data_IF_287025855033
#
_entry.id   IF_287025855033
#
_cell.length_a   1.000
_cell.length_b   1.000
_cell.length_c   1.000
_cell.angle_alpha   90.00
_cell.angle_beta   90.00
_cell.angle_gamma   90.00
#
_symmetry.space_group_name_H-M   'P 1'
#
loop_
_entity.id
_entity.type
_entity.pdbx_description
1 polymer ?
#
# COMPACT_ATOMS: atom_id res chain seq x y z
N UNK A 1 -9.66 21.79 -1.59
CA UNK A 1 -10.01 21.88 -0.25
C UNK A 1 -9.06 20.42 0.34
N UNK A 2 -9.54 19.46 -0.49
CA UNK A 2 -8.83 17.79 -0.32
C UNK A 2 -7.22 18.16 -0.30
N UNK A 3 -6.93 18.47 -1.41
CA UNK A 3 -5.41 18.62 -1.50
C UNK A 3 -4.13 19.31 -0.99
N UNK A 4 -4.90 21.01 -0.08
CA UNK A 4 -4.58 21.05 0.89
C UNK A 4 -4.60 20.60 2.32
N UNK A 5 -5.77 19.79 2.53
CA UNK A 5 -5.68 18.79 4.07
C UNK A 5 -4.58 17.78 3.97
N UNK A 6 -4.52 16.92 2.48
CA UNK A 6 -3.37 15.90 2.54
C UNK A 6 -2.08 16.90 2.31
N UNK A 7 -1.93 17.69 1.85
CA UNK A 7 -0.26 18.26 2.09
C UNK A 7 0.07 18.50 3.51
N UNK A 8 -0.89 19.14 4.25
CA UNK A 8 -0.93 19.87 5.86
C UNK A 8 -0.68 18.08 6.45
N UNK A 9 -1.40 17.54 6.03
CA UNK A 9 -1.41 15.94 7.05
C UNK A 9 -0.21 14.77 6.78
N UNK A 10 0.54 15.22 5.51
CA UNK A 10 1.56 14.63 4.98
C UNK A 10 3.04 15.29 5.72
N UNK A 11 2.93 16.88 6.07
CA UNK A 11 3.80 17.90 6.74
C UNK A 11 3.22 17.48 7.80
N UNK A 12 2.74 17.09 8.82
CA UNK A 12 2.37 16.66 9.95
C UNK A 12 3.37 15.52 10.36
N UNK A 13 2.77 14.54 9.32
CA UNK A 13 3.25 13.28 9.66
C UNK A 13 5.09 13.61 9.26
N UNK A 14 5.55 14.03 8.82
CA UNK A 14 6.78 14.40 8.37
C UNK A 14 7.54 15.44 9.34
N UNK A 15 6.61 16.47 9.71
CA UNK A 15 7.01 16.79 11.50
C UNK A 15 7.32 16.06 12.60
N UNK A 16 6.45 15.13 12.72
CA UNK A 16 6.09 14.25 13.82
C UNK A 16 7.19 13.03 14.22
N UNK A 17 7.93 13.12 12.66
CA UNK A 17 9.09 12.07 12.53
C UNK A 17 10.58 12.66 12.69
N UNK A 18 10.56 14.10 12.60
CA UNK A 18 11.42 14.95 12.48
C UNK A 18 11.56 15.42 14.25
N UNK A 19 10.71 15.42 15.03
CA UNK A 19 10.53 15.60 16.26
C UNK A 19 11.06 14.65 17.57
N UNK A 20 10.74 13.29 16.96
CA UNK A 20 11.09 11.68 17.82
C UNK A 20 12.29 12.08 17.32
N UNK A 21 12.98 12.39 16.30
CA UNK A 21 14.09 11.70 15.61
C UNK A 21 15.34 13.02 16.22
N UNK A 22 14.88 14.49 16.39
CA UNK A 22 15.73 15.44 17.12
C UNK A 22 15.69 14.93 18.35
N UNK A 23 14.84 14.33 18.72
CA UNK A 23 15.16 13.47 20.85
C UNK A 23 15.79 12.02 20.91
N UNK A 24 15.85 11.37 19.48
CA UNK A 24 16.51 10.45 19.53
C UNK A 24 17.37 9.86 18.24
N UNK A 25 18.28 9.45 18.21
CA UNK A 25 18.69 9.86 17.50
C UNK A 25 19.20 8.31 16.25
N UNK A 26 18.59 7.24 16.49
CA UNK A 26 17.95 5.95 15.98
C UNK A 26 16.61 5.39 16.72
N UNK A 27 16.32 4.70 16.09
CA UNK A 27 15.00 3.99 16.24
C UNK A 27 15.18 2.38 16.16
N UNK A 28 15.46 1.54 16.73
CA UNK A 28 15.53 -0.01 16.11
C UNK A 28 16.75 -0.22 15.08
N UNK A 29 17.93 0.65 15.27
CA UNK A 29 18.70 0.33 14.60
C UNK A 29 18.59 1.52 12.81
N UNK A 30 17.24 1.86 12.99
CA UNK A 30 17.31 2.94 11.63
C UNK A 30 17.42 4.46 12.36
N UNK A 31 17.86 4.72 11.12
CA UNK A 31 18.32 6.72 11.16
C UNK A 31 17.07 7.04 10.81
N UNK A 32 16.70 8.70 10.90
CA UNK A 32 15.59 9.64 10.44
C UNK A 32 15.50 9.46 8.73
N UNK A 33 16.69 9.11 8.06
CA UNK A 33 16.58 9.45 6.45
C UNK A 33 16.34 8.56 6.04
N UNK A 34 16.53 7.53 6.90
CA UNK A 34 16.53 5.68 6.46
C UNK A 34 14.24 5.23 6.81
N UNK A 35 13.92 6.28 7.52
CA UNK A 35 12.42 6.41 7.85
C UNK A 35 12.09 6.83 7.03
N UNK A 36 12.30 7.88 6.42
CA UNK A 36 11.80 8.94 5.25
C UNK A 36 11.92 7.90 4.20
N UNK A 37 12.71 6.82 3.68
CA UNK A 37 13.08 6.17 2.55
C UNK A 37 12.08 4.90 3.03
N UNK A 38 10.87 4.28 3.67
CA UNK A 38 10.23 3.51 4.37
C UNK A 38 9.00 4.21 4.21
N UNK A 39 8.58 5.47 4.74
CA UNK A 39 8.10 6.59 4.77
C UNK A 39 7.88 6.72 3.26
N UNK A 40 8.52 6.93 1.99
CA UNK A 40 8.55 6.96 0.67
C UNK A 40 7.73 6.27 0.24
N UNK A 41 8.07 4.54 0.76
CA UNK A 41 7.64 3.47 -0.01
C UNK A 41 5.87 3.47 -0.14
N UNK A 42 5.90 4.10 1.07
CA UNK A 42 4.11 3.12 1.55
C UNK A 42 3.56 4.77 1.08
N UNK A 43 4.00 6.08 0.62
CA UNK A 43 2.90 7.01 0.56
C UNK A 43 3.39 6.92 -0.96
N UNK A 44 4.08 6.32 -1.80
CA UNK A 44 4.01 6.56 -2.93
C UNK A 44 3.31 4.97 -3.92
N UNK A 45 3.53 4.36 -2.68
CA UNK A 45 2.23 3.22 -3.25
C UNK A 45 0.79 3.47 -2.78
N UNK A 46 0.49 4.26 -1.92
CA UNK A 46 -0.79 5.05 -1.53
C UNK A 46 -1.36 5.99 -2.53
N UNK A 47 -0.25 6.86 -3.02
CA UNK A 47 -0.48 7.46 -3.97
C UNK A 47 -0.99 7.02 -4.96
N UNK A 48 -0.01 6.08 -5.28
CA UNK A 48 -0.22 5.31 -6.86
C UNK A 48 -1.62 4.69 -6.81
N UNK A 49 -1.94 3.88 -5.89
CA UNK A 49 -3.42 3.52 -5.71
C UNK A 49 -4.55 4.24 -6.19
N UNK A 50 -4.58 5.49 -5.34
CA UNK A 50 -5.30 6.96 -5.27
C UNK A 50 -5.63 7.18 -6.33
N UNK A 51 -4.37 7.56 -7.30
CA UNK A 51 -4.64 7.97 -8.72
C UNK A 51 -4.95 6.76 -9.32
N UNK A 52 -4.71 5.80 -9.60
CA UNK A 52 -4.95 5.28 -10.45
C UNK A 52 -5.99 3.91 -10.76
N UNK A 53 -6.36 3.85 -9.53
CA UNK A 53 -7.35 2.87 -8.61
C UNK A 53 -8.28 3.12 -7.42
N UNK A 54 -8.63 4.34 -7.78
CA UNK A 54 -9.70 4.41 -6.98
C UNK A 54 -10.93 3.62 -6.76
N UNK A 55 -11.34 3.17 -7.92
CA UNK A 55 -12.23 2.16 -8.20
C UNK A 55 -12.11 1.45 -7.02
N UNK A 56 -11.09 0.85 -6.52
CA UNK A 56 -11.25 -0.45 -5.30
C UNK A 56 -12.27 -0.23 -4.63
N UNK A 57 -11.87 0.78 -4.10
CA UNK A 57 -12.75 1.93 -3.13
C UNK A 57 -14.12 1.64 -2.97
N UNK A 58 -14.40 1.90 -4.12
CA UNK A 58 -16.08 2.08 -4.59
C UNK A 58 -16.98 0.67 -4.84
N UNK A 59 -16.19 -0.35 -4.42
CA UNK A 59 -17.10 -1.96 -4.50
C UNK A 59 -18.23 -1.78 -3.96
N UNK A 60 -17.78 -1.51 -2.31
CA UNK A 60 -18.95 -1.59 -1.77
C UNK A 60 -20.41 -0.94 -2.26
N UNK A 61 -19.86 0.13 -2.46
CA UNK A 61 -21.19 1.22 -2.99
C UNK A 61 -21.98 0.82 -4.31
N UNK A 62 -20.74 0.01 -5.08
CA UNK A 62 -21.42 -0.78 -6.44
C UNK A 62 -21.96 -1.69 -6.02
N UNK A 63 -21.60 -2.38 -4.98
CA UNK A 63 -22.35 -3.19 -4.95
C UNK A 63 -24.09 -3.13 -4.46
N UNK A 64 -24.17 -2.38 -3.60
CA UNK A 64 -25.50 -1.88 -2.74
C UNK A 64 -26.50 -0.74 -3.37
N UNK A 65 -25.98 -0.52 -4.44
CA UNK A 65 -26.74 0.68 -5.36
C UNK A 65 -26.95 -0.26 -6.61
N UNK A 66 -26.60 -2.03 -6.85
CA UNK A 66 -27.13 -2.33 -7.70
C UNK A 66 -26.07 -1.45 -9.17
N UNK A 67 -25.38 -0.72 -8.98
CA UNK A 67 -24.37 -0.66 -10.52
C UNK A 67 -23.21 -1.52 -10.95
N UNK A 68 -22.88 -2.90 -10.61
CA UNK A 68 -22.32 -3.42 -10.44
C UNK A 68 -22.82 -4.47 -11.82
N UNK A 69 -24.67 -4.48 -11.68
CA UNK A 69 -24.75 -4.83 -13.13
C UNK A 69 -24.76 -4.33 -14.45
N UNK A 70 -23.87 -3.11 -14.58
CA UNK A 70 -23.89 -2.59 -15.62
C UNK A 70 -22.25 -2.83 -15.85
N UNK A 71 -21.13 -3.58 -14.97
CA UNK A 71 -19.88 -3.76 -15.56
C UNK A 71 -19.87 -5.07 -16.03
N UNK A 72 -21.04 -5.93 -15.54
CA UNK A 72 -21.15 -7.90 -15.45
C UNK A 72 -21.67 -7.94 -17.12
N UNK A 73 -22.17 -7.25 -18.22
CA UNK A 73 -22.84 -6.77 -19.45
C UNK A 73 -21.88 -6.13 -20.07
N UNK A 74 -20.68 -6.09 -19.51
CA UNK A 74 -19.42 -5.33 -20.51
C UNK A 74 -18.49 -6.80 -20.73
N UNK A 75 -17.81 -6.14 -22.05
CA UNK A 75 -17.26 -7.27 -22.90
C UNK A 75 -15.52 -7.51 -22.24
N UNK A 76 -15.48 -6.18 -21.13
CA UNK A 76 -14.25 -6.31 -20.56
C UNK A 76 -14.17 -7.19 -19.27
N UNK A 77 -13.23 -7.58 -18.88
CA UNK A 77 -13.04 -8.52 -17.72
C UNK A 77 -13.49 -7.33 -16.28
N UNK A 78 -14.31 -7.82 -15.60
CA UNK A 78 -14.78 -6.81 -14.59
C UNK A 78 -13.95 -6.52 -13.59
N UNK A 79 -12.78 -6.87 -12.95
CA UNK A 79 -12.17 -6.40 -12.73
C UNK A 79 -11.47 -5.30 -12.72
N UNK A 80 -10.78 -4.96 -13.99
CA UNK A 80 -10.17 -4.34 -14.67
C UNK A 80 -10.89 -2.89 -14.47
N UNK A 81 -12.19 -3.01 -15.00
CA UNK A 81 -13.50 -2.06 -15.36
C UNK A 81 -13.26 -1.23 -13.67
N UNK A 82 -13.60 -2.33 -12.83
CA UNK A 82 -13.97 -1.80 -11.43
C UNK A 82 -12.68 -1.23 -10.77
N UNK A 83 -11.53 -1.43 -10.81
CA UNK A 83 -10.12 -0.87 -10.10
C UNK A 83 -10.14 0.84 -10.81
N UNK A 84 -10.17 0.63 -12.37
CA UNK A 84 -9.86 2.03 -13.13
C UNK A 84 -11.51 2.61 -13.21
N UNK A 85 -12.55 2.33 -12.02
CA UNK A 85 -14.17 3.12 -12.89
C UNK A 85 -13.66 4.24 -12.02
N UNK A 86 -12.52 4.92 -11.00
CA UNK A 86 -12.49 6.48 -10.88
C UNK A 86 -11.08 6.39 -10.93
N UNK A 87 -10.56 8.03 -11.27
CA UNK A 87 -9.03 8.56 -10.80
C UNK A 87 -9.54 9.57 -10.02
N UNK A 88 -8.63 9.61 -9.23
CA UNK A 88 -8.40 10.71 -7.89
C UNK A 88 -6.62 11.40 -7.68
N UNK A 89 -6.75 12.89 -8.27
CA UNK A 89 -5.92 13.80 -8.44
C UNK A 89 -5.20 13.97 -7.15
N UNK A 90 -5.97 13.45 -5.94
CA UNK A 90 -4.88 13.61 -4.72
C UNK A 90 -4.27 12.42 -4.92
N UNK A 91 -4.02 11.36 -5.50
CA UNK A 91 -2.96 10.48 -5.65
C UNK A 91 -1.56 11.07 -6.04
N UNK A 92 -1.90 11.66 -7.23
CA UNK A 92 -0.53 12.56 -7.51
C UNK A 92 0.31 12.91 -6.38
N UNK A 93 -0.69 13.92 -6.04
CA UNK A 93 0.28 14.64 -4.66
C UNK A 93 0.98 14.11 -3.97
N UNK A 94 0.82 12.75 -2.74
CA UNK A 94 1.25 11.83 -2.42
C UNK A 94 2.13 11.38 -3.47
N UNK A 95 2.21 10.88 -4.64
CA UNK A 95 3.59 10.82 -5.17
C UNK A 95 4.35 11.75 -5.36
N UNK A 96 3.97 12.85 -5.49
CA UNK A 96 5.16 13.88 -5.86
C UNK A 96 5.61 13.88 -4.56
N UNK A 97 4.86 14.48 -3.36
CA UNK A 97 5.65 14.29 -1.76
C UNK A 97 6.57 13.10 -1.51
N UNK A 98 6.02 11.71 -1.97
CA UNK A 98 6.76 10.74 -1.94
C UNK A 98 8.24 10.48 -2.37
N UNK A 99 8.12 10.86 -3.91
CA UNK A 99 8.83 10.93 -5.43
C UNK A 99 10.40 12.25 -4.41
N UNK A 100 10.04 13.00 -3.65
CA UNK A 100 10.28 13.85 -2.69
C UNK A 100 11.63 13.65 -2.02
N UNK A 101 10.76 13.11 -0.92
CA UNK A 101 11.24 11.84 -0.19
C UNK A 101 12.41 10.79 -0.11
N UNK A 102 11.50 9.65 -1.00
CA UNK A 102 12.69 8.38 -1.71
C UNK A 102 13.88 10.00 -2.26
N UNK A 103 14.57 10.62 -3.32
CA UNK A 103 15.50 11.25 -3.81
C UNK A 103 16.06 11.93 -2.66
N UNK A 104 15.44 12.86 -1.76
CA UNK A 104 16.38 12.98 -0.36
C UNK A 104 16.91 11.70 0.26
N UNK A 105 16.15 10.76 0.93
CA UNK A 105 16.47 10.20 1.58
C UNK A 105 17.79 8.97 0.92
N UNK A 106 17.86 8.91 -0.39
CA UNK A 106 18.33 7.90 -1.35
C UNK A 106 19.63 9.24 -1.40
N UNK A 107 19.72 10.42 -1.25
CA UNK A 107 20.87 11.13 -1.36
C UNK A 107 21.30 11.64 -0.02
N UNK A 108 20.69 11.14 1.15
CA UNK A 108 21.35 11.01 2.44
C UNK A 108 21.62 10.07 3.10
N UNK A 109 21.32 9.08 2.45
CA UNK A 109 21.86 7.53 2.95
C UNK A 109 22.89 7.17 2.49
N UNK A 110 24.11 6.53 3.05
CA UNK A 110 25.36 6.08 2.08
C UNK A 110 24.57 4.66 1.38
N UNK A 111 24.34 4.94 0.44
CA UNK A 111 24.06 3.75 -0.26
C UNK A 111 25.03 3.38 -1.23
N UNK A 112 25.44 2.24 -1.78
CA UNK A 112 26.22 1.66 -2.53
C UNK A 112 25.59 1.28 -3.72
N UNK A 113 25.03 2.10 -4.73
CA UNK A 113 25.19 1.85 -5.98
C UNK A 113 25.50 1.35 -7.17
N UNK A 114 24.58 0.04 -7.41
CA UNK A 114 25.16 -0.27 -8.65
C UNK A 114 23.59 -0.71 -9.72
N UNK A 115 23.49 -0.49 -10.77
CA UNK A 115 22.78 -0.82 -11.79
C UNK A 115 21.32 -1.84 -11.07
N UNK A 116 22.29 -2.87 -10.74
CA UNK A 116 21.48 -3.95 -10.05
C UNK A 116 20.46 -3.37 -8.95
N UNK A 117 21.15 -2.64 -7.85
CA UNK A 117 20.16 -2.26 -7.08
C UNK A 117 19.75 -0.70 -7.68
N UNK A 118 19.77 -0.34 -8.97
CA UNK A 118 18.90 0.54 -8.96
C UNK A 118 17.64 -0.27 -9.45
N UNK A 119 17.37 -1.08 -10.37
CA UNK A 119 16.34 -2.12 -11.10
C UNK A 119 15.74 -2.90 -10.10
N UNK A 120 16.08 -3.09 -8.84
CA UNK A 120 15.34 -3.75 -7.79
C UNK A 120 14.49 -2.68 -6.60
N UNK A 121 15.33 -1.40 -6.93
CA UNK A 121 14.79 -0.34 -6.63
C UNK A 121 13.40 -0.09 -7.33
N UNK A 122 13.59 -0.10 -8.46
CA UNK A 122 12.04 0.04 -9.28
C UNK A 122 11.34 -0.89 -9.37
N UNK A 123 12.00 -2.07 -9.15
CA UNK A 123 11.24 -3.82 -8.83
C UNK A 123 9.93 -3.19 -7.55
N UNK A 124 10.72 -3.54 -6.87
CA UNK A 124 10.27 -3.24 -4.87
C UNK A 124 9.55 -1.89 -5.18
N UNK A 125 9.38 -1.10 -5.59
CA UNK A 125 8.48 0.60 -5.49
C UNK A 125 7.13 0.20 -6.55
N UNK A 126 7.29 -0.32 -7.41
CA UNK A 126 6.16 -1.44 -8.39
C UNK A 126 5.32 -2.54 -7.58
N UNK A 127 6.20 -3.51 -6.91
CA UNK A 127 5.54 -4.21 -6.34
C UNK A 127 4.72 -4.01 -4.90
N UNK A 128 5.41 -2.79 -4.37
CA UNK A 128 4.69 -2.24 -3.25
C UNK A 128 3.66 -1.66 -3.80
N UNK A 129 3.03 -0.69 -4.93
CA UNK A 129 2.01 -0.38 -5.08
C UNK A 129 0.76 -1.53 -5.55
N UNK A 130 1.63 -2.75 -5.97
CA UNK A 130 0.69 -4.00 -6.70
C UNK A 130 -0.22 -4.53 -5.20
N UNK A 131 0.76 -5.53 -4.50
CA UNK A 131 1.07 -5.71 -2.90
C UNK A 131 -0.43 -4.69 -1.91
N UNK A 132 0.03 -3.33 -2.05
CA UNK A 132 -1.11 -2.77 -1.46
C UNK A 132 -2.42 -1.92 -2.20
N UNK A 133 -2.29 -2.54 -3.33
CA UNK A 133 -3.69 -2.15 -4.39
C UNK A 133 -4.30 -3.61 -3.86
N UNK A 134 -3.36 -5.24 -3.92
CA UNK A 134 -4.82 -6.40 -3.53
C UNK A 134 -4.91 -6.26 -2.27
N UNK A 135 -4.06 -5.50 -1.24
CA UNK A 135 -4.91 -5.77 0.53
C UNK A 135 -5.97 -4.70 0.38
N UNK A 136 -6.43 -3.62 -0.39
CA UNK A 136 -6.92 -2.79 -0.46
C UNK A 136 -8.40 -3.76 -0.93
N UNK A 137 -7.78 -3.96 -2.22
CA UNK A 137 -8.63 -5.07 -3.25
C UNK A 137 -9.92 -5.88 -2.20
N UNK A 138 -8.77 -6.75 -1.67
CA UNK A 138 -9.48 -8.12 -1.15
C UNK A 138 -10.20 -7.52 0.48
N UNK A 139 -9.72 -6.60 0.78
CA UNK A 139 -10.33 -6.03 1.82
C UNK A 139 -12.15 -5.72 1.56
N UNK A 140 -11.84 -4.65 -0.01
CA UNK A 140 -12.91 -4.06 -0.67
C UNK A 140 -14.17 -4.95 -1.32
N UNK A 141 -13.37 -6.30 -1.34
CA UNK A 141 -14.03 -7.59 -2.11
C UNK A 141 -14.97 -8.46 -1.02
N UNK A 142 -14.85 -8.42 -0.14
CA UNK A 142 -15.10 -9.11 1.49
C UNK A 142 -16.66 -8.72 1.71
N UNK A 143 -17.09 -6.96 0.64
CA UNK A 143 -18.42 -6.78 1.01
C UNK A 143 -19.41 -7.83 0.07
N UNK A 144 -18.64 -8.74 -1.06
CA UNK A 144 -19.42 -8.96 -1.59
C UNK A 144 -20.13 -10.77 -0.62
N UNK A 145 -19.98 -10.64 0.90
CA UNK A 145 -20.42 -11.49 1.85
C UNK A 145 -20.81 -10.63 3.03
N UNK A 146 -20.74 -9.12 2.96
CA UNK A 146 -21.27 -8.60 4.13
C UNK A 146 -22.45 -8.04 3.28
N UNK A 147 -23.59 -8.50 4.22
CA UNK A 147 -25.06 -7.91 3.98
C UNK A 147 -25.38 -6.53 4.10
N UNK A 148 -24.18 -5.53 4.28
CA UNK A 148 -24.07 -4.17 4.90
C UNK A 148 -24.17 -3.10 4.03
N UNK A 149 -24.47 -1.86 4.33
CA UNK A 149 -24.03 -0.69 3.31
C UNK A 149 -22.68 -0.63 3.14
N UNK A 150 -21.80 -1.01 4.53
CA UNK A 150 -20.53 0.03 4.69
C UNK A 150 -19.57 -1.55 4.91
N UNK A 151 -18.21 -1.10 4.40
CA UNK A 151 -17.49 -2.32 4.59
C UNK A 151 -16.64 -1.34 5.19
N UNK A 152 -15.66 -1.55 6.41
CA UNK A 152 -15.16 -0.95 6.71
C UNK A 152 -13.23 -1.23 7.03
N UNK A 153 -13.08 -2.92 6.71
CA UNK A 153 -11.78 -3.73 6.70
C UNK A 153 -10.87 -2.62 5.47
N UNK A 154 -11.74 -2.18 4.27
CA UNK A 154 -10.23 -1.31 3.77
C UNK A 154 -9.72 -0.28 4.37
N UNK A 155 -10.28 0.18 5.34
CA UNK A 155 -9.76 1.43 6.42
C UNK A 155 -9.47 0.94 7.46
N UNK A 156 -9.65 -0.37 7.69
CA UNK A 156 -8.63 -1.09 9.02
C UNK A 156 -7.41 -1.23 8.41
N UNK A 157 -7.39 -1.69 6.90
CA UNK A 157 -6.08 -2.32 6.34
C UNK A 157 -4.85 -1.37 6.36
N UNK A 158 -5.64 0.28 6.01
CA UNK A 158 -4.76 1.33 5.86
C UNK A 158 -4.40 1.59 7.37
N UNK A 159 -5.38 1.83 8.51
CA UNK A 159 -5.22 2.09 9.81
C UNK A 159 -3.87 1.36 10.21
N UNK A 160 -3.88 0.10 9.65
CA UNK A 160 -2.66 -0.53 9.99
C UNK A 160 -1.21 -0.14 9.73
N UNK A 161 -1.91 0.24 8.18
CA UNK A 161 -0.04 0.79 7.24
C UNK A 161 0.22 1.81 7.95
N UNK A 162 -0.09 2.79 8.99
CA UNK A 162 0.40 3.91 9.78
C UNK A 162 1.18 3.29 10.35
N UNK A 163 1.20 1.98 11.25
CA UNK A 163 2.12 1.80 11.51
C UNK A 163 3.11 1.13 10.91
N UNK A 164 3.10 1.02 9.70
CA UNK A 164 4.20 0.43 8.95
C UNK A 164 5.66 1.47 8.63
N UNK A 165 4.96 2.88 8.93
CA UNK A 165 5.78 3.83 8.70
C UNK A 165 7.25 3.64 9.65
N UNK A 166 7.38 2.97 10.40
CA UNK A 166 8.46 2.25 11.52
C UNK A 166 9.16 1.08 11.46
N UNK A 167 9.96 1.12 12.02
CA UNK A 167 10.97 -0.22 11.48
C UNK A 167 10.03 -1.02 11.95
N UNK A 168 9.98 -2.27 11.39
CA UNK A 168 9.19 -3.79 12.04
C UNK A 168 9.67 -4.10 13.18
N UNK A 169 10.78 -4.32 13.33
CA UNK A 169 11.65 -4.60 14.04
C UNK A 169 11.60 -3.92 15.85
N UNK A 170 10.77 -2.84 15.98
CA UNK A 170 10.82 -2.05 17.40
C UNK A 170 9.01 -2.75 17.99
N UNK A 171 8.29 -3.36 17.05
CA UNK A 171 7.12 -3.93 17.52
C UNK A 171 7.62 -5.66 18.02
N UNK A 172 6.92 -5.78 18.61
CA UNK A 172 6.84 -7.53 19.23
C UNK A 172 6.77 -7.86 18.47
N UNK A 173 6.99 -9.54 18.74
CA UNK A 173 6.52 -10.04 17.21
C UNK A 173 5.44 -11.11 17.15
N UNK A 174 4.47 -10.72 17.91
CA UNK A 174 2.90 -11.13 16.95
C UNK A 174 3.04 -10.15 16.20
N UNK A 175 3.04 -8.56 16.55
CA UNK A 175 3.13 -7.34 15.06
C UNK A 175 3.79 -8.11 14.04
N UNK A 176 5.13 -8.25 14.19
CA UNK A 176 6.05 -8.72 13.44
C UNK A 176 5.46 -9.88 12.36
N UNK A 177 4.95 -11.05 12.73
CA UNK A 177 3.95 -11.99 12.19
C UNK A 177 2.72 -11.46 11.82
N UNK A 178 2.36 -10.56 12.36
CA UNK A 178 0.93 -9.82 11.47
C UNK A 178 1.26 -9.18 10.52
N UNK A 179 2.47 -8.17 10.04
CA UNK A 179 2.61 -7.39 9.31
C UNK A 179 3.25 -8.21 8.13
N UNK A 180 3.99 -9.17 8.63
CA UNK A 180 4.79 -10.25 7.73
C UNK A 180 4.08 -10.90 7.14
N UNK A 181 3.11 -11.88 7.32
CA UNK A 181 2.10 -12.57 6.97
C UNK A 181 0.91 -12.31 6.36
N UNK A 182 -0.32 -11.88 7.89
CA UNK A 182 -1.49 -11.54 7.65
C UNK A 182 -1.96 -10.65 6.66
N UNK A 183 -1.00 -8.98 6.56
CA UNK A 183 -1.11 -7.59 5.99
C UNK A 183 0.38 -7.25 5.77
N UNK A 184 0.91 -7.74 4.41
CA UNK A 184 1.80 -8.04 4.26
C UNK A 184 2.91 -6.60 4.20
N UNK A 185 2.74 -5.68 5.03
CA UNK A 185 3.48 -4.32 4.91
C UNK A 185 4.98 -4.32 4.89
N UNK A 186 5.42 -5.04 5.82
CA UNK A 186 6.48 -5.36 6.02
C UNK A 186 7.20 -5.73 4.42
N UNK A 187 6.59 -6.35 3.52
CA UNK A 187 7.35 -6.67 1.81
C UNK A 187 6.75 -5.14 1.28
N UNK A 188 5.85 -4.02 1.81
CA UNK A 188 5.66 -3.03 1.38
C UNK A 188 6.77 -1.62 1.41
N UNK A 189 7.63 -2.13 2.67
CA UNK A 189 8.49 -0.73 2.70
C UNK A 189 9.81 -1.53 3.03
N UNK A 190 9.67 -2.06 4.61
CA UNK A 190 10.54 -2.80 5.77
C UNK A 190 11.41 -3.49 4.76
N UNK A 191 11.27 -4.61 4.39
CA UNK A 191 12.37 -5.79 3.32
C UNK A 191 13.06 -4.79 2.48
N UNK A 192 12.44 -4.53 1.28
CA UNK A 192 12.67 -3.62 -0.03
C UNK A 192 14.03 -2.58 0.83
N UNK A 193 13.19 -1.63 1.69
CA UNK A 193 14.31 -0.33 1.88
C UNK A 193 15.73 -0.77 2.64
N UNK A 194 15.19 -1.63 3.29
CA UNK A 194 16.47 -2.51 4.02
C UNK A 194 17.37 -3.54 3.32
N UNK A 195 16.70 -3.82 2.53
CA UNK A 195 17.61 -4.37 1.41
C UNK A 195 19.02 -3.57 0.76
N UNK A 196 18.01 -2.42 0.10
CA UNK A 196 18.63 -1.40 -0.54
C UNK A 196 20.08 -0.52 0.42
N UNK A 197 19.52 -0.79 1.76
CA UNK A 197 20.09 0.08 2.66
C UNK A 197 21.18 -1.54 3.03
N UNK A 198 20.74 -2.57 2.78
CA UNK A 198 21.97 -3.51 2.85
C UNK A 198 22.06 -4.01 4.67
N UNK A 199 21.32 -3.77 5.12
CA UNK A 199 20.59 -4.49 6.62
C UNK A 199 21.00 -5.91 6.75
N UNK A 200 21.41 -5.64 8.12
CA UNK A 200 21.37 -7.28 8.17
C UNK A 200 20.06 -8.26 8.31
N UNK A 201 19.93 -9.26 7.44
CA UNK A 201 18.51 -10.24 7.69
C UNK A 201 17.43 -9.97 6.64
N UNK A 202 18.31 -8.67 5.84
CA UNK A 202 16.80 -8.28 5.15
C UNK A 202 16.89 -8.71 3.53
N UNK A 203 17.57 -9.76 3.07
CA UNK A 203 17.70 -10.50 1.85
C UNK A 203 16.77 -11.02 2.02
N UNK A 204 16.57 -12.60 2.82
CA UNK A 204 15.48 -13.42 2.59
C UNK A 204 13.97 -12.83 2.43
N UNK A 205 13.75 -12.22 3.11
CA UNK A 205 12.50 -10.99 3.16
C UNK A 205 12.19 -10.18 1.76
N UNK A 206 13.71 -9.47 1.19
CA UNK A 206 13.43 -9.12 -0.22
C UNK A 206 13.59 -9.59 -1.30
N UNK A 207 14.10 -10.74 -1.46
CA UNK A 207 13.99 -11.90 -1.86
C UNK A 207 12.76 -12.55 -2.04
N UNK A 208 11.83 -12.97 -1.10
CA UNK A 208 10.12 -13.33 -1.22
C UNK A 208 9.18 -12.10 -1.51
N UNK A 209 9.76 -11.07 -1.63
CA UNK A 209 8.51 -9.91 -2.32
C UNK A 209 7.94 -10.35 -3.83
N UNK A 210 9.17 -10.51 -4.55
CA UNK A 210 8.04 -11.66 -6.15
C UNK A 210 6.85 -12.05 -5.36
N UNK A 211 7.03 -13.16 -4.60
CA UNK A 211 6.74 -14.52 -4.03
C UNK A 211 5.23 -14.18 -3.61
N UNK A 212 5.16 -12.71 -2.74
CA UNK A 212 4.62 -12.43 -1.60
C UNK A 212 3.81 -11.19 -3.07
N UNK A 213 4.19 -10.67 -3.73
CA UNK A 213 3.30 -10.11 -4.44
C UNK A 213 2.17 -10.96 -5.44
N UNK A 214 2.93 -12.45 -5.72
CA UNK A 214 1.83 -13.12 -6.98
C UNK A 214 1.09 -13.64 -6.38
N UNK A 215 1.64 -14.02 -4.52
CA UNK A 215 -0.05 -14.75 -3.59
C UNK A 215 -0.80 -14.17 -4.05
N UNK A 216 -0.57 -12.63 -3.64
CA UNK A 216 -1.53 -11.42 -3.69
C UNK A 216 -2.28 -11.12 -4.41
N UNK A 217 -1.92 -11.52 -5.47
CA UNK A 217 -2.34 -10.91 -6.78
C UNK A 217 -3.79 -12.04 -6.83
N UNK A 218 -3.04 -13.44 -6.85
CA UNK A 218 -3.30 -14.89 -6.86
C UNK A 218 -4.60 -14.82 -6.11
N UNK A 219 -4.37 -14.14 -4.97
CA UNK A 219 -5.70 -14.15 -4.01
C UNK A 219 -6.70 -13.17 -4.44
N UNK A 220 -6.45 -12.27 -4.62
CA UNK A 220 -7.16 -10.88 -5.10
C UNK A 220 -8.00 -11.16 -6.52
N UNK A 221 -7.67 -11.78 -7.68
CA UNK A 221 -7.97 -12.59 -8.25
C UNK A 221 -9.53 -13.36 -7.67
N UNK A 222 -8.69 -14.39 -7.00
CA UNK A 222 -9.74 -15.59 -6.40
C UNK A 222 -10.90 -14.53 -6.13
N UNK A 223 -10.62 -14.04 -4.51
CA UNK A 223 -11.63 -13.09 -3.71
C UNK A 223 -12.32 -12.44 -4.82
N UNK A 224 -12.55 -11.80 -6.20
CA UNK A 224 -13.17 -11.07 -6.93
C UNK A 224 -14.30 -12.17 -7.88
N UNK A 225 -13.22 -13.68 -7.85
CA UNK A 225 -14.00 -14.58 -8.75
C UNK A 225 -15.17 -15.09 -7.77
N UNK A 226 -14.87 -15.35 -6.34
CA UNK A 226 -15.63 -15.99 -5.60
C UNK A 226 -16.96 -15.05 -5.30
N UNK A 227 -16.40 -13.72 -5.05
CA UNK A 227 -17.68 -12.35 -4.24
C UNK A 227 -18.82 -12.45 -6.15
N UNK A 228 -17.97 -12.49 -7.14
CA UNK A 228 -18.42 -12.23 -8.13
C UNK A 228 -19.94 -13.60 -8.11
N UNK A 229 -19.58 -14.79 -7.99
CA UNK A 229 -20.34 -16.08 -7.85
C UNK A 229 -21.44 -15.35 -7.25
N UNK A 230 -20.95 -14.79 -5.73
CA UNK A 230 -21.76 -14.99 -4.39
C UNK A 230 -23.09 -13.57 -5.08
N UNK A 231 -23.09 -12.35 -5.99
CA UNK A 231 -23.12 -11.79 -6.20
C UNK A 231 -25.04 -11.56 -6.34
N UNK A 232 -25.99 -10.95 -5.73
CA UNK A 232 -27.25 -10.77 -6.23
C UNK A 232 -27.90 -9.85 -6.35
N UNK A 233 -28.28 -9.56 -7.45
CA UNK A 233 -29.04 -7.99 -7.89
C UNK A 233 -29.81 -7.55 -6.66
N UNK A 234 -29.58 -6.62 -6.42
CA UNK A 234 -30.63 -6.38 -4.81
C UNK A 234 -31.49 -5.39 -6.45
N UNK A 235 -32.93 -5.76 -6.69
CA UNK A 235 -33.90 -5.12 -6.93
C UNK A 235 -34.50 -4.14 -5.82
N UNK A 236 -33.99 -3.24 -6.04
CA UNK A 236 -34.63 -1.59 -5.25
C UNK A 236 -35.48 -0.57 -6.14
#
# INVERSE_FOLDING_TARGET
MMVVFTLFSQGCSLGLIYIIYSNIPQVGGWTMWEIYLLYGFLLFSEGFINFFFQGAWKITNMIYMSDLDRFLTRPISVGLQLLTAKIDFDGLNKMVIAAALLGIGISKCEIHWTVFKGIFFLAFLAEACVIRLCMIWIASCMSFWMKSKSNSLNYFVISLGEMAKYPLAIYPPIFQGIFGYLIPYAFVSYYPVGYILEKEGMTAGAACTPLVCLCMVAAAYLVLKLGLRRYESTSY
#
